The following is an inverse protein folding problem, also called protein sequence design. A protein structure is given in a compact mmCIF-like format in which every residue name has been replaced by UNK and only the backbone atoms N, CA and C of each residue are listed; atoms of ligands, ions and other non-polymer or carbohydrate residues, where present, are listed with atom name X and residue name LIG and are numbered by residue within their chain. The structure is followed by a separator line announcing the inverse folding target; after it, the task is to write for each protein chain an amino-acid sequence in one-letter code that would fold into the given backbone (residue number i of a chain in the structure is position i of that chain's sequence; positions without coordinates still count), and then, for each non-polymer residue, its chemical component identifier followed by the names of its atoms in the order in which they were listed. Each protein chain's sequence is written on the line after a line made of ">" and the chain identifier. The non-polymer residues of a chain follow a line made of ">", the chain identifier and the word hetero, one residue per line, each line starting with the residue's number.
data_IF_564805470540
#
_entry.id   IF_564805470540
#
_cell.length_a   1.000
_cell.length_b   1.000
_cell.length_c   1.000
_cell.angle_alpha   90.00
_cell.angle_beta   90.00
_cell.angle_gamma   90.00
#
_symmetry.space_group_name_H-M   'P 1'
#
loop_
_entity.id
_entity.type
_entity.pdbx_description
1 polymer ?
#
# COMPACT_ATOMS: atom_id res chain seq x y z
N UNK A 1 -13.61 10.44 4.27
CA UNK A 1 -13.46 9.27 4.51
C UNK A 1 -13.10 8.70 2.82
N UNK A 2 -11.98 8.12 2.76
CA UNK A 2 -11.59 7.79 1.22
C UNK A 2 -12.19 5.89 0.99
N UNK A 3 -13.12 5.90 0.21
CA UNK A 3 -13.44 4.61 -0.36
C UNK A 3 -12.23 3.66 -0.08
N UNK A 4 -12.31 1.82 1.00
CA UNK A 4 -11.20 0.95 0.56
C UNK A 4 -11.08 0.26 -0.87
N UNK A 5 -11.88 0.98 -1.59
CA UNK A 5 -11.36 0.06 -3.50
C UNK A 5 -9.95 0.95 -3.85
N UNK A 6 -10.08 2.31 -3.53
CA UNK A 6 -8.98 3.30 -4.10
C UNK A 6 -7.69 2.28 -3.56
N UNK A 7 -7.79 1.98 -1.99
CA UNK A 7 -6.60 1.50 -1.65
C UNK A 7 -5.86 0.07 -2.60
N UNK A 8 -6.97 -0.83 -2.54
CA UNK A 8 -6.54 -2.49 -3.86
C UNK A 8 -6.87 -2.28 -5.16
N UNK A 9 -7.14 -0.89 -5.84
CA UNK A 9 -6.59 -0.72 -7.14
C UNK A 9 -5.54 -1.20 -7.75
N UNK A 10 -5.48 -2.15 -8.65
CA UNK A 10 -4.66 -2.76 -8.74
C UNK A 10 -3.37 -1.54 -9.81
N UNK A 11 -3.91 -0.74 -10.05
CA UNK A 11 -2.68 0.09 -11.58
C UNK A 11 -2.36 1.50 -10.41
N UNK A 12 -2.69 0.68 -9.15
CA UNK A 12 -2.22 2.17 -7.87
C UNK A 12 -0.93 1.36 -7.20
N UNK A 13 -1.20 0.24 -6.75
CA UNK A 13 0.04 -0.91 -6.57
C UNK A 13 0.92 -0.83 -7.43
N UNK A 14 0.81 -0.90 -8.18
CA UNK A 14 1.79 -1.66 -9.65
C UNK A 14 2.25 -0.63 -10.10
N UNK A 15 1.97 0.68 -9.66
CA UNK A 15 2.73 2.13 -10.29
C UNK A 15 3.24 2.43 -8.87
N UNK A 16 2.85 1.91 -7.97
CA UNK A 16 3.68 2.13 -6.48
C UNK A 16 4.92 1.24 -6.59
N UNK A 17 4.82 -0.26 -6.88
CA UNK A 17 5.66 -0.98 -6.99
C UNK A 17 6.71 -0.81 -8.20
N UNK A 18 6.31 -0.13 -9.45
CA UNK A 18 7.72 0.29 -10.15
C UNK A 18 8.09 1.62 -9.90
N UNK A 19 7.62 2.15 -8.99
CA UNK A 19 8.42 3.24 -8.94
C UNK A 19 9.60 3.25 -7.24
N UNK A 20 9.01 2.31 -6.58
CA UNK A 20 9.96 1.56 -5.59
C UNK A 20 10.68 0.22 -6.12
N UNK A 21 10.61 0.28 -7.38
CA UNK A 21 11.75 -0.87 -8.10
C UNK A 21 11.01 -2.48 -7.54
N UNK A 22 10.82 -2.61 -7.00
CA UNK A 22 9.92 -3.77 -6.71
C UNK A 22 9.19 -4.66 -7.29
N UNK A 23 8.75 -4.59 -8.67
CA UNK A 23 8.43 -5.03 -9.69
C UNK A 23 9.37 -5.29 -11.32
N UNK A 24 9.80 -6.57 -10.80
CA UNK A 24 11.22 -6.41 -11.53
C UNK A 24 11.10 -8.14 -12.41
N UNK A 25 10.36 -9.09 -11.59
CA UNK A 25 10.30 -10.71 -12.33
C UNK A 25 8.84 -11.20 -12.04
N UNK A 26 8.50 -12.10 -12.55
CA UNK A 26 7.30 -13.23 -12.13
C UNK A 26 7.06 -13.28 -10.78
N UNK A 27 7.95 -13.37 -10.21
CA UNK A 27 7.97 -13.59 -8.65
C UNK A 27 6.98 -12.15 -8.02
N UNK A 28 7.88 -10.88 -8.40
CA UNK A 28 6.97 -9.91 -7.90
C UNK A 28 6.03 -9.39 -8.33
N UNK A 29 5.52 -9.78 -9.67
CA UNK A 29 4.04 -10.10 -9.87
C UNK A 29 3.23 -10.69 -9.12
N UNK A 30 3.56 -12.02 -8.85
CA UNK A 30 2.89 -13.07 -8.29
C UNK A 30 2.29 -12.50 -6.49
N UNK A 31 3.75 -11.62 -5.84
CA UNK A 31 3.59 -11.15 -4.68
C UNK A 31 1.88 -9.93 -4.91
N UNK A 32 2.63 -8.78 -5.88
CA UNK A 32 1.59 -7.68 -6.24
C UNK A 32 0.35 -8.20 -6.45
N UNK A 33 0.15 -9.24 -6.76
CA UNK A 33 -1.49 -9.98 -6.75
C UNK A 33 -1.68 -10.73 -5.78
N UNK A 34 -0.82 -11.36 -5.11
CA UNK A 34 -1.18 -11.58 -3.82
C UNK A 34 -1.81 -10.44 -2.64
N UNK A 35 -0.49 -9.46 -2.61
CA UNK A 35 -1.24 -8.17 -1.93
C UNK A 35 -2.70 -7.36 -2.18
N UNK A 36 -3.13 -7.47 -3.76
CA UNK A 36 -4.33 -6.95 -4.24
C UNK A 36 -5.75 -7.95 -3.74
N UNK A 37 -5.20 -9.29 -3.69
CA UNK A 37 -6.36 -10.26 -3.13
C UNK A 37 -6.43 -10.11 -1.91
N UNK A 38 -5.56 -9.79 -1.01
CA UNK A 38 -5.05 -9.79 0.62
C UNK A 38 -6.23 -9.07 0.33
N UNK A 39 -6.12 -7.81 0.38
CA UNK A 39 -6.83 -6.43 0.43
C UNK A 39 -8.49 -6.36 0.01
N UNK A 40 -8.50 -7.10 -1.22
CA UNK A 40 -9.98 -7.73 -1.72
C UNK A 40 -10.57 -8.06 -0.62
N UNK A 41 -10.27 -8.60 -0.11
CA UNK A 41 -10.67 -9.94 0.62
C UNK A 41 -10.51 -8.98 2.15
N UNK A 42 -9.90 -7.97 2.73
CA UNK A 42 -9.93 -7.58 3.80
C UNK A 42 -8.77 -8.37 4.80
N UNK A 43 -8.20 -9.26 4.53
CA UNK A 43 -6.92 -10.09 4.87
C UNK A 43 -5.77 -9.45 4.82
N UNK A 44 -5.23 -8.33 4.53
CA UNK A 44 -4.14 -7.90 4.78
C UNK A 44 -3.52 -7.75 6.34
N UNK A 45 -2.36 -7.75 6.88
CA UNK A 45 -1.60 -8.01 7.78
C UNK A 45 -0.64 -7.09 7.93
N UNK A 46 -0.08 -6.29 7.76
CA UNK A 46 1.22 -5.38 8.66
C UNK A 46 1.91 -6.01 9.09
N UNK A 47 3.78 -5.80 8.85
CA UNK A 47 4.83 -6.61 9.66
C UNK A 47 4.63 -7.68 9.14
N UNK A 48 4.07 -8.12 8.07
CA UNK A 48 4.10 -9.74 7.38
C UNK A 48 4.66 -9.62 6.50
N UNK A 49 4.95 -8.77 5.26
CA UNK A 49 5.59 -8.88 4.32
C UNK A 49 6.14 -7.22 3.98
N UNK A 50 7.24 -7.43 4.47
CA UNK A 50 7.60 -5.35 4.23
C UNK A 50 7.23 -5.02 3.00
N UNK A 51 7.70 -5.96 1.74
CA UNK A 51 7.37 -5.38 0.34
C UNK A 51 6.10 -4.86 0.46
N UNK A 52 5.10 -5.44 0.58
CA UNK A 52 3.80 -5.72 0.57
C UNK A 52 3.72 -4.14 1.30
N UNK A 53 4.31 -3.75 2.62
CA UNK A 53 3.85 -2.59 3.67
C UNK A 53 4.58 -0.96 2.53
N UNK A 54 5.37 -1.78 2.19
CA UNK A 54 6.03 -0.55 1.78
C UNK A 54 5.61 0.22 0.27
N UNK A 55 4.33 -1.07 -0.57
CA UNK A 55 4.04 -0.27 -1.76
C UNK A 55 2.75 0.21 -1.67
N UNK A 56 2.03 -0.53 -0.04
CA UNK A 56 0.78 0.17 0.44
C UNK A 56 1.08 1.33 1.26
N UNK A 57 2.02 1.62 1.62
CA UNK A 57 2.39 3.03 2.12
C UNK A 57 2.76 4.02 1.28
N UNK A 58 3.03 3.50 0.17
CA UNK A 58 3.43 4.44 -1.25
C UNK A 58 1.92 4.99 -1.94
N UNK A 59 1.21 3.72 -1.57
CA UNK A 59 -0.12 4.19 -2.50
C UNK A 59 -1.16 5.27 -1.25
N UNK A 60 -0.99 5.11 0.12
CA UNK A 60 -1.73 5.70 0.99
C UNK A 60 -1.31 7.00 0.96
N UNK A 61 -0.16 7.22 0.90
CA UNK A 61 1.16 8.72 0.73
C UNK A 61 0.45 9.63 -0.63
N UNK A 62 0.29 8.68 -1.55
CA UNK A 62 0.14 9.47 -3.03
C UNK A 62 -1.63 9.93 -2.82
N UNK A 63 -2.72 9.02 -2.59
CA UNK A 63 -4.10 8.68 -2.46
C UNK A 63 -4.38 9.81 -1.10
N UNK A 64 -3.41 9.92 -0.48
CA UNK A 64 -3.72 11.34 1.19
C UNK A 64 -3.29 12.62 -0.10
N UNK A 65 -2.36 12.45 -0.83
CA UNK A 65 -2.13 14.05 -1.96
C UNK A 65 -2.55 14.45 -2.23
N UNK A 66 -2.94 12.94 -3.30
CA UNK A 66 -4.19 13.78 -4.11
C UNK A 66 -5.47 14.03 -3.62
N UNK A 67 -6.00 13.59 -2.95
CA UNK A 67 -7.23 14.26 -2.46
C UNK A 67 -7.08 15.56 -1.24
N UNK A 68 -5.56 15.80 -0.87
CA UNK A 68 -5.54 16.85 0.28
C UNK A 68 -6.42 15.93 1.79
N UNK A 69 -5.88 14.91 1.81
CA UNK A 69 -6.78 14.14 2.86
C UNK A 69 -5.68 13.96 4.17
N UNK A 70 -6.60 13.43 5.06
CA UNK A 70 -6.11 13.17 6.56
C UNK A 70 -5.73 11.74 6.42
N UNK A 71 -5.11 11.74 7.41
CA UNK A 71 -4.72 10.00 7.32
C UNK A 71 -5.71 9.33 8.37
N UNK A 72 -7.08 10.49 8.96
CA UNK A 72 -8.11 10.12 9.67
C UNK A 72 -9.42 9.65 8.34
N UNK A 73 -8.76 9.91 7.20
CA UNK A 73 -9.92 9.63 6.29
C UNK A 73 -9.34 7.87 5.56
N UNK A 74 -8.38 7.25 6.00
CA UNK A 74 -7.77 6.02 5.94
C UNK A 74 -8.65 5.03 6.44
N UNK A 75 -8.87 3.91 5.66
CA UNK A 75 -9.68 2.70 6.78
C UNK A 75 -8.84 2.52 8.07
N UNK A 76 -9.58 2.77 9.20
CA UNK A 76 -8.15 2.28 10.31
C UNK A 76 -7.43 0.69 10.32
N UNK A 77 -7.96 0.06 9.50
CA UNK A 77 -7.43 -1.47 9.30
C UNK A 77 -6.04 -1.49 8.76
N UNK A 78 -5.69 -0.09 7.70
CA UNK A 78 -4.47 0.42 6.91
C UNK A 78 -3.79 1.12 7.63
N UNK A 79 -4.26 2.72 8.61
CA UNK A 79 -3.52 3.24 9.39
C UNK A 79 -2.54 3.22 10.39
N UNK A 80 -2.34 1.29 10.67
CA UNK A 80 -0.87 1.13 11.21
C UNK A 80 0.03 0.85 10.12
N UNK A 81 -0.32 0.90 8.81
CA UNK A 81 0.98 0.72 7.35
C UNK A 81 1.74 2.30 7.76
N UNK A 82 0.78 3.22 7.18
CA UNK A 82 1.20 4.45 7.97
C UNK A 82 2.05 4.81 8.65
N UNK A 83 1.59 4.62 10.13
CA UNK A 83 2.37 4.31 11.01
C UNK A 83 3.79 4.13 11.02
N UNK A 84 3.86 2.83 10.60
CA UNK A 84 4.88 1.87 10.10
C UNK A 84 5.82 2.55 9.39
N UNK A 85 5.67 2.80 8.62
CA UNK A 85 6.21 3.12 7.48
C UNK A 85 6.71 4.41 7.68
N UNK A 86 6.37 5.21 8.22
CA UNK A 86 7.09 6.76 8.75
C UNK A 86 7.76 6.08 10.00
N UNK A 87 7.92 5.24 10.56
CA UNK A 87 8.63 5.02 11.88
C UNK A 87 10.15 4.44 11.02
N UNK A 88 10.04 3.82 10.19
CA UNK A 88 10.90 2.80 9.47
C UNK A 88 11.85 4.27 8.33
N UNK A 89 11.71 5.19 7.89
CA UNK A 89 12.30 6.14 7.34
C UNK A 89 12.44 5.18 6.25
N UNK A 90 11.17 4.73 5.33
CA UNK A 90 11.25 4.29 3.88
C UNK A 90 12.40 5.19 2.76
N UNK A 91 12.10 6.35 3.30
CA UNK A 91 12.36 7.61 2.23
C UNK A 91 13.19 8.50 2.62
N UNK A 92 14.80 8.03 3.79
CA UNK A 92 15.71 9.04 4.23
C UNK A 92 17.45 9.00 3.20
#
# INVERSE_FOLDING_TARGET
>A
MIPYAEFYNYGRLESAAVELGLLNTEADEESLLNLHNQLVWHLYRFDKDPRADAILYAVIEAILGEKAADITDVPWELRCVWEGGKRANVFE
#
